data_IF_878237327593
#
_entry.id   IF_878237327593
#
_cell.length_a   1.000
_cell.length_b   1.000
_cell.length_c   1.000
_cell.angle_alpha   90.00
_cell.angle_beta   90.00
_cell.angle_gamma   90.00
#
_symmetry.space_group_name_H-M   'P 1'
#
loop_
_entity.id
_entity.type
_entity.pdbx_description
1 polymer ?
#
# COMPACT_ATOMS: atom_id res chain seq x y z
N UNK A 1 15.14 22.41 -18.45
CA UNK A 1 13.95 21.46 -18.06
C UNK A 1 12.75 22.77 -18.15
N UNK A 2 11.97 22.54 -19.13
CA UNK A 2 10.76 23.07 -19.37
C UNK A 2 9.94 23.75 -18.61
N UNK A 3 8.98 24.47 -18.90
CA UNK A 3 7.79 25.65 -17.67
C UNK A 3 6.50 24.07 -17.55
N UNK A 4 6.68 23.68 -18.26
CA UNK A 4 5.52 22.22 -18.85
C UNK A 4 5.93 21.26 -17.86
N UNK A 5 7.28 20.87 -17.86
CA UNK A 5 7.52 20.02 -17.13
C UNK A 5 7.77 20.19 -15.68
N UNK A 6 8.34 21.37 -15.50
CA UNK A 6 7.60 21.33 -14.09
C UNK A 6 6.94 21.66 -13.52
N UNK A 7 5.68 21.79 -14.18
CA UNK A 7 4.01 21.66 -14.17
C UNK A 7 3.70 20.65 -13.56
N UNK A 8 4.12 20.07 -14.29
CA UNK A 8 3.67 18.52 -14.61
C UNK A 8 4.28 17.60 -13.11
N UNK A 9 5.94 17.72 -13.13
CA UNK A 9 6.07 17.03 -11.86
C UNK A 9 5.22 17.58 -10.75
N UNK A 10 5.26 18.88 -10.41
CA UNK A 10 4.66 19.28 -8.99
C UNK A 10 3.11 18.50 -9.33
N UNK A 11 2.70 18.84 -10.48
CA UNK A 11 1.06 17.86 -10.05
C UNK A 11 0.93 16.71 -10.00
N UNK A 12 2.34 16.08 -10.53
CA UNK A 12 2.51 14.28 -9.61
C UNK A 12 2.72 14.46 -8.41
N UNK A 13 3.62 15.10 -8.00
CA UNK A 13 4.43 15.38 -6.63
C UNK A 13 2.76 15.59 -5.42
N UNK A 14 1.96 16.35 -6.04
CA UNK A 14 0.48 16.44 -5.46
C UNK A 14 -0.41 15.33 -5.36
N UNK A 15 -0.59 14.74 -6.51
CA UNK A 15 -0.81 13.30 -6.39
C UNK A 15 -0.63 12.19 -5.45
N UNK A 16 0.81 11.97 -5.39
CA UNK A 16 1.03 11.07 -4.76
C UNK A 16 1.10 11.44 -3.11
N UNK A 17 1.34 12.58 -2.58
CA UNK A 17 1.04 12.82 -1.68
C UNK A 17 -0.73 12.90 -1.49
N UNK A 18 -1.34 13.06 -2.18
CA UNK A 18 -3.57 12.51 -2.02
C UNK A 18 -3.34 10.99 -1.67
N UNK A 19 -2.32 10.35 -3.10
CA UNK A 19 -2.22 8.99 -2.63
C UNK A 19 -2.07 8.78 -1.43
N UNK A 20 -0.93 8.81 -0.97
CA UNK A 20 -0.52 8.35 0.68
C UNK A 20 -1.64 8.76 1.10
N UNK A 21 -2.34 9.88 1.34
CA UNK A 21 -3.30 9.55 2.91
C UNK A 21 -4.40 8.93 2.18
N UNK A 22 -4.89 8.67 0.95
CA UNK A 22 -5.63 8.09 0.77
C UNK A 22 -5.23 6.44 0.90
N UNK A 23 -4.25 5.88 0.85
CA UNK A 23 -3.57 4.63 0.75
C UNK A 23 -3.55 4.07 2.49
N UNK A 24 -3.21 5.54 3.00
CA UNK A 24 -3.57 5.42 5.03
C UNK A 24 -5.21 5.27 5.37
N UNK A 25 -5.79 6.03 5.15
CA UNK A 25 -7.20 6.11 4.88
C UNK A 25 -7.90 4.54 4.41
N UNK A 26 -7.77 4.23 3.28
CA UNK A 26 -7.83 2.25 3.09
C UNK A 26 -7.72 1.51 3.64
N UNK A 27 -6.22 1.39 4.41
CA UNK A 27 -6.03 0.73 5.31
C UNK A 27 -6.79 0.85 7.00
N UNK A 28 -6.63 1.78 7.38
CA UNK A 28 -8.06 2.26 8.47
C UNK A 28 -9.21 2.06 7.77
N UNK A 29 -10.01 1.74 7.13
CA UNK A 29 -11.55 2.10 6.84
C UNK A 29 -11.62 0.11 6.65
N UNK A 30 -10.41 -0.30 6.35
CA UNK A 30 -10.52 -2.12 6.36
C UNK A 30 -10.24 -2.74 8.01
N UNK A 31 -9.39 -1.92 8.46
CA UNK A 31 -9.45 -2.04 10.02
C UNK A 31 -10.63 -1.92 11.15
N UNK A 32 -11.50 -1.06 10.81
CA UNK A 32 -12.40 -0.52 11.47
C UNK A 32 -13.64 -1.22 10.83
N UNK A 33 -13.75 -1.48 9.28
CA UNK A 33 -15.14 -2.47 8.89
C UNK A 33 -14.78 -4.02 9.52
N UNK A 34 -13.50 -4.29 9.74
CA UNK A 34 -13.36 -5.70 9.95
C UNK A 34 -13.70 -5.79 11.63
N UNK A 35 -13.22 -4.91 12.60
CA UNK A 35 -13.36 -5.21 14.19
C UNK A 35 -14.90 -5.18 14.55
N UNK A 36 -15.65 -4.11 13.60
CA UNK A 36 -17.02 -3.56 13.77
C UNK A 36 -18.06 -4.22 12.90
N UNK A 37 -17.75 -4.61 11.49
CA UNK A 37 -18.70 -5.14 10.81
C UNK A 37 -18.57 -7.02 10.12
N UNK A 38 -17.65 -6.80 9.85
CA UNK A 38 -16.84 -8.27 9.20
C UNK A 38 -16.37 -9.22 10.64
N UNK A 39 -16.04 -8.79 11.62
CA UNK A 39 -15.65 -9.97 12.42
C UNK A 39 -15.94 -11.16 12.10
N UNK A 40 -17.06 -11.85 12.19
CA UNK A 40 -17.36 -13.25 11.50
C UNK A 40 -16.85 -13.74 10.87
N UNK A 41 -16.52 -12.79 9.54
CA UNK A 41 -16.00 -13.81 8.49
C UNK A 41 -14.50 -14.06 9.29
N UNK A 42 -13.77 -13.46 9.86
CA UNK A 42 -12.45 -13.76 10.30
C UNK A 42 -12.38 -14.88 11.58
N UNK A 43 -13.73 -15.50 11.88
CA UNK A 43 -13.64 -16.38 12.98
C UNK A 43 -13.46 -18.11 12.46
N UNK A 44 -12.62 -18.34 13.09
CA UNK A 44 -11.92 -19.58 12.17
C UNK A 44 -12.94 -20.71 13.41
N UNK A 45 -13.60 -20.41 14.10
CA UNK A 45 -14.79 -21.09 14.43
C UNK A 45 -16.29 -21.76 13.86
N UNK A 46 -16.60 -20.08 12.96
CA UNK A 46 -17.74 -20.35 12.34
C UNK A 46 -17.46 -21.11 11.16
N UNK A 47 -19.18 -22.07 11.25
CA UNK A 47 -19.39 -23.08 10.18
C UNK A 47 -19.82 -22.71 8.99
N UNK A 48 -19.14 -23.17 7.97
CA UNK A 48 -18.95 -22.59 6.44
C UNK A 48 -20.69 -22.54 6.43
N UNK A 49 -21.76 -22.78 6.90
CA UNK A 49 -22.92 -22.72 6.13
C UNK A 49 -23.51 -21.22 7.00
N UNK A 50 -22.61 -21.23 8.25
CA UNK A 50 -22.96 -19.81 9.06
C UNK A 50 -22.02 -18.48 8.46
N UNK A 51 -20.96 -18.69 7.70
CA UNK A 51 -20.22 -17.83 7.20
C UNK A 51 -20.88 -17.28 6.16
N UNK A 52 -21.84 -18.51 4.33
CA UNK A 52 -21.98 -18.11 3.79
C UNK A 52 -23.19 -17.28 4.25
N UNK A 53 -24.08 -17.46 5.04
CA UNK A 53 -24.91 -16.47 5.89
C UNK A 53 -25.01 -15.43 6.31
N UNK A 54 -23.83 -15.03 6.71
CA UNK A 54 -23.78 -14.20 6.80
C UNK A 54 -22.74 -13.16 6.01
N UNK A 55 -22.45 -13.40 5.19
CA UNK A 55 -21.47 -13.12 4.00
C UNK A 55 -23.02 -12.39 2.65
N UNK A 56 -23.66 -13.57 3.03
CA UNK A 56 -25.03 -13.41 2.01
C UNK A 56 -25.74 -12.11 2.15
N UNK A 57 -25.87 -11.66 3.55
CA UNK A 57 -26.54 -10.64 4.00
C UNK A 57 -25.51 -9.02 4.08
N UNK A 58 -24.11 -9.64 4.74
CA UNK A 58 -23.27 -8.44 4.38
C UNK A 58 -22.35 -7.66 2.68
N UNK A 59 -22.67 -8.54 1.40
CA UNK A 59 -22.45 -8.34 0.24
C UNK A 59 -21.97 -7.20 0.18
N UNK A 60 -22.84 -6.14 0.74
CA UNK A 60 -21.98 -4.76 0.34
C UNK A 60 -21.07 -4.61 1.05
N UNK A 61 -20.58 -4.75 2.32
CA UNK A 61 -19.37 -4.48 3.22
C UNK A 61 -18.58 -5.46 2.77
N UNK A 62 -18.60 -6.73 2.50
CA UNK A 62 -17.77 -7.68 1.83
C UNK A 62 -16.79 -7.06 0.62
N UNK A 63 -18.20 -6.46 -0.37
CA UNK A 63 -17.45 -5.76 -1.44
C UNK A 63 -16.67 -4.49 -1.33
N UNK A 64 -17.02 -4.02 -0.30
CA UNK A 64 -16.26 -2.75 -0.16
C UNK A 64 -15.23 -3.07 0.62
N UNK A 65 -14.83 -3.71 1.90
CA UNK A 65 -13.96 -4.76 2.33
C UNK A 65 -12.94 -5.19 1.40
N UNK A 66 -13.22 -5.76 0.07
CA UNK A 66 -12.25 -6.32 -0.90
C UNK A 66 -12.02 -4.77 -1.75
N UNK A 67 -13.03 -4.22 -1.91
CA UNK A 67 -12.65 -3.19 -2.75
C UNK A 67 -11.73 -1.81 -2.71
N UNK A 68 -11.82 -1.81 -1.64
CA UNK A 68 -11.45 -0.49 -1.47
C UNK A 68 -9.93 -0.88 -0.93
N UNK A 69 -8.86 -1.54 0.23
CA UNK A 69 -7.76 -1.81 0.55
C UNK A 69 -7.29 -2.57 -0.63
N UNK A 70 -7.74 -3.08 -1.88
CA UNK A 70 -7.07 -3.77 -2.71
C UNK A 70 -7.29 -2.81 -4.14
N UNK A 71 -8.45 -2.15 -4.62
CA UNK A 71 -8.33 -2.09 -5.92
C UNK A 71 -8.25 -0.36 -5.59
N UNK A 72 -8.67 0.33 -4.92
CA UNK A 72 -8.67 1.42 -4.93
C UNK A 72 -6.86 2.02 -4.13
N UNK A 73 -6.60 0.99 -2.95
CA UNK A 73 -5.23 1.41 -2.99
C UNK A 73 -4.09 1.00 -3.98
N UNK A 74 -4.01 0.09 -4.33
CA UNK A 74 -3.55 -0.60 -5.53
C UNK A 74 -3.04 0.93 -6.46
N UNK A 75 -4.29 1.27 -6.87
CA UNK A 75 -4.13 2.87 -7.86
C UNK A 75 -3.45 3.97 -7.15
N UNK A 76 -3.77 3.98 -5.89
CA UNK A 76 -3.06 5.05 -4.95
C UNK A 76 -1.74 4.87 -5.10
N UNK A 77 -1.39 3.56 -4.52
CA UNK A 77 0.10 2.76 -4.60
C UNK A 77 0.74 3.02 -5.57
N UNK A 78 0.53 3.07 -7.18
CA UNK A 78 1.48 3.05 -8.21
C UNK A 78 1.80 4.34 -8.62
N UNK A 79 0.52 5.58 -8.04
CA UNK A 79 0.94 6.69 -8.41
C UNK A 79 1.53 7.27 -7.38
N UNK A 80 1.90 6.77 -6.08
CA UNK A 80 2.83 6.94 -5.34
C UNK A 80 4.02 6.77 -5.43
N UNK A 81 4.17 5.30 -6.09
CA UNK A 81 5.54 5.01 -6.56
C UNK A 81 6.07 5.53 -7.65
N UNK A 82 5.67 5.91 -8.66
CA UNK A 82 5.61 6.95 -9.43
C UNK A 82 6.14 8.25 -8.93
N UNK A 83 5.59 8.80 -8.26
CA UNK A 83 5.53 10.15 -7.63
C UNK A 83 6.81 10.07 -6.87
N UNK A 84 7.57 8.90 -5.91
CA UNK A 84 8.74 9.49 -4.89
C UNK A 84 9.89 8.53 -6.49
N UNK A 85 9.81 7.51 -7.21
CA UNK A 85 10.76 7.53 -8.17
C UNK A 85 10.83 8.89 -8.86
N UNK A 86 10.19 9.56 -9.57
CA UNK A 86 10.34 10.97 -9.81
C UNK A 86 11.10 12.33 -8.76
N UNK A 87 10.92 11.90 -7.40
CA UNK A 87 11.79 12.67 -6.89
C UNK A 87 12.85 12.61 -6.42
N UNK A 88 13.26 11.22 -6.74
CA UNK A 88 14.90 10.20 -6.48
C UNK A 88 15.34 10.68 -7.43
N UNK A 89 15.19 10.30 -8.61
CA UNK A 89 15.65 9.47 -9.74
C UNK A 89 17.13 10.37 -10.11
N UNK A 90 16.76 11.79 -9.57
CA UNK A 90 17.60 12.67 -10.12
C UNK A 90 19.20 12.61 -8.90
N UNK A 91 18.70 11.76 -8.11
CA UNK A 91 20.08 11.93 -7.00
C UNK A 91 20.60 10.90 -6.42
N UNK A 92 19.35 9.69 -6.60
CA UNK A 92 20.09 8.28 -6.68
C UNK A 92 18.88 6.90 -7.62
N UNK A 93 19.58 7.58 -8.72
CA UNK A 93 18.57 7.11 -10.48
C UNK A 93 18.59 5.64 -9.91
N UNK A 94 19.78 4.17 -9.55
CA UNK A 94 19.86 2.83 -9.22
C UNK A 94 18.60 2.47 -8.20
N UNK A 95 19.01 3.11 -7.05
CA UNK A 95 18.18 3.03 -5.70
C UNK A 95 16.61 3.08 -5.85
N UNK A 96 16.54 4.42 -7.02
CA UNK A 96 15.02 4.69 -7.05
C UNK A 96 14.62 3.61 -8.46
N UNK A 97 15.11 3.00 -9.48
CA UNK A 97 14.34 2.29 -9.80
C UNK A 97 14.32 0.94 -9.32
N UNK A 98 14.86 0.36 -8.39
CA UNK A 98 15.38 -0.80 -7.98
C UNK A 98 13.85 -1.07 -6.72
N UNK A 99 13.57 -0.01 -5.90
CA UNK A 99 12.68 0.45 -5.17
C UNK A 99 11.73 0.54 -5.62
N UNK A 100 11.37 1.32 -6.86
CA UNK A 100 10.27 1.17 -7.72
C UNK A 100 9.60 0.34 -8.12
N UNK A 101 10.80 -1.11 -8.74
CA UNK A 101 10.51 -2.24 -9.42
C UNK A 101 9.47 -3.17 -8.21
N UNK A 102 10.22 -3.44 -7.13
CA UNK A 102 9.27 -3.85 -6.07
C UNK A 102 7.96 -2.94 -5.91
N UNK A 103 8.20 -1.60 -5.36
CA UNK A 103 6.62 -1.30 -5.72
C UNK A 103 5.35 -1.62 -6.69
N UNK A 104 6.05 -1.22 -8.02
CA UNK A 104 4.83 -2.00 -8.87
C UNK A 104 5.06 -3.29 -8.89
N UNK A 105 6.02 -4.11 -8.45
CA UNK A 105 5.21 -5.43 -8.36
C UNK A 105 4.33 -6.10 -7.20
N UNK A 106 4.60 -5.25 -6.19
CA UNK A 106 3.37 -5.64 -5.04
C UNK A 106 1.79 -4.78 -5.04
N UNK A 107 2.27 -3.43 -6.11
CA UNK A 107 0.66 -2.84 -6.54
C UNK A 107 0.36 -4.60 -7.95
N UNK A 108 1.05 -4.67 -8.59
CA UNK A 108 0.07 -5.71 -9.00
C UNK A 108 -0.33 -6.85 -8.41
N UNK A 109 0.05 -7.29 -7.20
CA UNK A 109 0.00 -8.50 -6.45
C UNK A 109 -1.31 -7.88 -5.48
N UNK A 110 -1.38 -6.77 -5.05
CA UNK A 110 -2.45 -6.01 -4.53
C UNK A 110 -3.55 -6.31 -5.27
N UNK A 111 -3.39 -5.92 -6.57
CA UNK A 111 -4.74 -5.88 -8.19
C UNK A 111 -5.25 -7.22 -7.79
N UNK A 112 -4.11 -8.55 -7.82
CA UNK A 112 -4.96 -9.63 -8.04
C UNK A 112 -5.23 -10.19 -6.97
N UNK A 113 -4.83 -9.40 -5.82
CA UNK A 113 -5.40 -10.17 -4.49
C UNK A 113 -7.38 -9.85 -4.60
N UNK A 114 -7.07 -8.50 -4.56
CA UNK A 114 -8.19 -7.80 -4.86
C UNK A 114 -9.17 -8.11 -5.63
N UNK A 115 -8.95 -9.15 -7.30
CA UNK A 115 -9.81 -9.70 -8.23
C UNK A 115 -10.24 -11.09 -7.95
N UNK A 116 -9.63 -11.45 -7.42
CA UNK A 116 -9.32 -12.86 -6.55
C UNK A 116 -10.68 -13.03 -5.84
N UNK A 117 -10.83 -12.15 -4.79
CA UNK A 117 -11.63 -12.03 -3.21
C UNK A 117 -12.91 -11.77 -3.89
N UNK A 118 -13.20 -10.24 -4.84
CA UNK A 118 -14.15 -10.02 -4.79
C UNK A 118 -14.90 -11.32 -6.31
N UNK A 119 -14.04 -11.54 -7.07
CA UNK A 119 -14.73 -12.44 -8.26
C UNK A 119 -14.84 -13.62 -7.54
N UNK A 120 -13.71 -14.21 -6.35
CA UNK A 120 -14.24 -15.68 -5.77
C UNK A 120 -15.23 -15.33 -4.88
N UNK A 121 -15.46 -14.26 -3.91
CA UNK A 121 -17.24 -14.52 -3.29
C UNK A 121 -17.76 -14.73 -3.80
N UNK A 122 -18.14 -13.43 -4.97
CA UNK A 122 -19.60 -14.02 -5.97
C UNK A 122 -19.55 -15.36 -6.44
N UNK A 123 -18.90 -15.76 -6.86
CA UNK A 123 -18.81 -17.54 -7.22
C UNK A 123 -18.91 -18.53 -6.42
N UNK A 124 -18.47 -18.02 -4.50
CA UNK A 124 -18.52 -18.32 -3.61
C UNK A 124 -20.21 -18.63 -3.67
N UNK A 125 -20.26 -17.91 -2.92
CA UNK A 125 -21.66 -17.38 -2.93
C UNK A 125 -22.99 -18.21 -4.08
N UNK A 126 -22.82 -17.78 -5.50
CA UNK A 126 -23.13 -18.86 -6.42
C UNK A 126 -23.62 -20.04 -6.37
N UNK A 127 -22.02 -20.25 -5.70
CA UNK A 127 -21.97 -22.14 -5.86
C UNK A 127 -22.76 -22.63 -4.31
N UNK A 128 -22.53 -21.96 -3.45
CA UNK A 128 -22.88 -22.00 -1.73
C UNK A 128 -24.49 -22.55 -2.29
N UNK A 129 -25.31 -22.03 -3.16
CA UNK A 129 -26.71 -22.12 -3.33
C UNK A 129 -27.23 -23.72 -3.87
N UNK A 130 -25.90 -24.45 -4.53
CA UNK A 130 -26.39 -25.24 -5.75
C UNK A 130 -25.33 -26.32 -5.30
N UNK A 131 -24.19 -25.95 -4.55
CA UNK A 131 -23.70 -27.45 -4.07
C UNK A 131 -22.40 -26.73 -3.17
N UNK A 132 -23.37 -26.96 -1.74
CA UNK A 132 -22.29 -26.32 -0.75
C UNK A 132 -20.83 -26.87 -1.16
N UNK A 133 -21.13 -28.63 -0.51
CA UNK A 133 -19.59 -28.96 -0.83
C UNK A 133 -18.64 -28.67 -2.06
N UNK A 134 -18.79 -28.18 -2.98
CA UNK A 134 -18.05 -27.63 -3.89
C UNK A 134 -17.60 -26.31 -3.35
N UNK A 135 -18.72 -25.40 -2.52
CA UNK A 135 -18.75 -23.96 -2.15
C UNK A 135 -17.47 -24.19 -1.09
N UNK A 136 -17.63 -25.06 -0.34
CA UNK A 136 -16.45 -24.83 0.92
C UNK A 136 -15.13 -25.38 0.45
N UNK A 137 -15.30 -25.87 -0.40
CA UNK A 137 -13.66 -26.23 -1.06
C UNK A 137 -13.20 -25.41 -2.34
N UNK A 138 -13.92 -24.57 -2.43
CA UNK A 138 -13.60 -22.94 -3.03
C UNK A 138 -12.87 -22.27 -2.14
N UNK A 139 -13.98 -21.70 -0.68
CA UNK A 139 -13.54 -21.37 -0.07
C UNK A 139 -12.16 -21.51 0.62
N UNK A 140 -11.61 -23.29 1.34
CA UNK A 140 -10.47 -23.02 1.04
C UNK A 140 -9.61 -22.78 0.59
N UNK A 141 -9.43 -22.73 -1.19
CA UNK A 141 -8.73 -22.55 -2.21
C UNK A 141 -8.83 -20.59 -2.07
N UNK A 142 -9.82 -20.53 -1.55
CA UNK A 142 -9.84 -18.92 -1.94
C UNK A 142 -8.99 -18.39 -0.85
N UNK A 143 -9.53 -19.46 0.32
CA UNK A 143 -8.10 -18.39 1.59
C UNK A 143 -6.91 -18.76 1.20
N UNK A 144 -6.59 -19.85 0.87
CA UNK A 144 -4.96 -20.11 0.72
C UNK A 144 -4.58 -19.20 -0.20
N UNK A 145 -5.43 -19.49 -1.34
CA UNK A 145 -4.49 -18.28 -2.35
C UNK A 145 -4.15 -16.95 -2.56
N UNK A 146 -5.28 -16.44 -1.56
CA UNK A 146 -5.48 -14.49 -0.94
C UNK A 146 -4.56 -14.90 0.06
N UNK A 147 -4.08 -15.38 0.78
CA UNK A 147 -3.46 -15.66 2.10
C UNK A 147 -1.64 -15.40 1.55
N UNK A 148 -1.73 -16.54 0.79
CA UNK A 148 -0.59 -16.62 -0.01
C UNK A 148 -0.09 -15.54 -1.05
N UNK A 149 -0.59 -14.50 -1.71
CA UNK A 149 -0.51 -13.02 -2.15
C UNK A 149 -0.12 -11.99 -1.31
N UNK A 150 -1.15 -11.79 -0.39
CA UNK A 150 -1.28 -11.23 0.57
C UNK A 150 -0.08 -10.99 1.57
N UNK A 151 0.41 -12.36 1.94
CA UNK A 151 2.13 -12.50 2.30
C UNK A 151 3.15 -11.52 1.94
N UNK A 152 2.73 -11.29 0.13
CA UNK A 152 3.86 -10.05 -0.23
C UNK A 152 3.92 -8.96 0.70
N UNK A 153 3.04 -8.27 0.91
CA UNK A 153 3.26 -7.44 1.63
C UNK A 153 4.43 -6.92 2.73
N UNK A 154 4.43 -8.71 3.26
CA UNK A 154 5.86 -8.80 4.32
C UNK A 154 7.18 -8.64 3.94
N UNK A 155 6.76 -8.65 2.35
CA UNK A 155 8.40 -8.80 1.52
C UNK A 155 8.56 -7.58 0.65
N UNK A 156 7.38 -7.54 -0.44
CA UNK A 156 7.82 -6.13 -1.27
C UNK A 156 7.18 -5.38 -1.43
N UNK A 157 6.56 -5.36 0.03
CA UNK A 157 6.29 -3.39 0.91
C UNK A 157 6.84 -3.27 1.42
N UNK A 158 7.51 -3.97 2.57
CA UNK A 158 8.63 -3.61 3.63
C UNK A 158 10.40 -2.96 2.51
N UNK A 159 10.46 -3.77 1.39
CA UNK A 159 11.60 -3.47 0.36
C UNK A 159 11.19 -1.98 -0.24
N UNK A 160 9.82 -2.15 -0.96
CA UNK A 160 9.45 -1.32 -1.65
C UNK A 160 9.69 0.33 0.11
N UNK A 161 8.87 0.47 0.66
CA UNK A 161 8.83 1.05 1.62
C UNK A 161 10.39 1.58 2.14
N UNK A 162 11.32 0.25 2.60
CA UNK A 162 12.18 0.39 3.27
C UNK A 162 13.49 0.98 2.06
N UNK A 163 13.77 0.62 0.40
CA UNK A 163 14.52 1.01 0.13
C UNK A 163 14.22 2.37 -0.42
N UNK A 164 12.83 3.21 -0.59
CA UNK A 164 12.42 4.49 -1.13
C UNK A 164 12.60 5.59 0.47
N UNK A 165 12.75 4.97 1.70
CA UNK A 165 12.81 5.76 3.01
C UNK A 165 14.32 6.24 2.86
N UNK A 166 15.78 4.66 2.50
CA UNK A 166 17.02 4.62 2.02
C UNK A 166 17.60 5.66 1.04
N UNK A 167 16.69 5.74 0.26
CA UNK A 167 17.17 6.76 -1.28
C UNK A 167 16.89 8.46 -0.47
N UNK A 168 15.89 8.45 0.19
CA UNK A 168 15.15 9.67 0.32
C UNK A 168 16.51 10.30 2.04
N UNK A 169 16.60 9.18 2.94
CA UNK A 169 17.74 9.53 3.59
C UNK A 169 19.13 9.88 2.70
N UNK A 170 19.78 9.37 1.98
CA UNK A 170 20.73 9.15 1.09
C UNK A 170 21.17 10.52 0.77
N UNK A 171 20.12 11.28 -0.08
CA UNK A 171 19.75 12.47 -1.14
C UNK A 171 19.39 13.57 -0.59
N UNK A 172 18.61 13.31 0.85
CA UNK A 172 17.93 14.21 1.54
C UNK A 172 16.36 15.00 1.26
N UNK A 173 16.15 13.94 0.33
CA UNK A 173 15.02 14.24 -0.47
C UNK A 173 13.73 13.85 0.09
N UNK A 174 13.58 13.16 1.33
CA UNK A 174 12.86 13.06 2.09
C UNK A 174 13.26 13.53 3.64
N UNK A 175 12.73 13.99 4.53
CA UNK A 175 13.13 14.12 6.11
C UNK A 175 13.44 13.41 6.87
N UNK A 176 14.52 13.31 7.46
CA UNK A 176 14.97 12.69 8.42
C UNK A 176 14.28 11.57 8.84
N UNK A 177 13.71 11.89 10.02
CA UNK A 177 12.20 10.86 10.92
C UNK A 177 11.26 9.99 9.70
N UNK A 178 11.02 10.39 8.92
CA UNK A 178 10.10 9.84 7.67
C UNK A 178 11.09 8.56 7.35
N UNK A 179 11.96 8.57 6.86
CA UNK A 179 13.36 8.01 6.31
C UNK A 179 13.79 7.11 7.25
N UNK A 180 13.82 7.23 8.62
CA UNK A 180 14.45 6.39 9.39
C UNK A 180 12.99 5.50 9.68
N UNK A 181 12.11 6.18 9.97
CA UNK A 181 10.45 5.62 10.43
C UNK A 181 10.43 4.44 9.21
N UNK A 182 11.02 4.93 8.16
CA UNK A 182 10.34 3.97 6.19
C UNK A 182 11.54 2.65 6.80
N UNK A 183 12.55 2.77 6.64
CA UNK A 183 13.93 1.91 7.17
C UNK A 183 13.26 1.08 8.61
N UNK A 184 13.08 1.84 9.48
CA UNK A 184 12.99 0.67 10.32
C UNK A 184 11.58 -0.44 10.56
N UNK A 185 10.60 -0.15 10.04
CA UNK A 185 9.61 -0.92 9.90
C UNK A 185 9.75 -1.88 8.04
N UNK A 186 10.47 -1.14 7.19
CA UNK A 186 10.79 -2.50 6.27
C UNK A 186 11.83 -3.08 6.98
N UNK A 187 12.66 -3.06 7.79
CA UNK A 187 13.86 -3.78 8.36
C UNK A 187 12.75 -4.66 9.17
N UNK A 188 11.73 -4.41 10.16
CA UNK A 188 11.15 -4.78 11.05
C UNK A 188 10.57 -6.30 10.35
N UNK A 189 9.74 -5.57 9.09
CA UNK A 189 8.37 -6.54 8.14
C UNK A 189 9.68 -7.53 7.78
N UNK A 190 10.68 -7.62 7.25
CA UNK A 190 11.36 -8.40 6.41
C UNK A 190 11.92 -9.76 7.25
N UNK A 191 12.47 -8.94 8.72
CA UNK A 191 12.94 -9.93 9.95
C UNK A 191 11.64 -10.62 10.37
N UNK A 192 10.81 -10.17 10.41
CA UNK A 192 9.60 -11.34 10.67
C UNK A 192 9.05 -11.83 10.03
N UNK A 193 8.96 -11.54 8.99
CA UNK A 193 9.22 -12.82 7.47
C UNK A 193 9.93 -13.71 6.64
N UNK A 194 11.05 -13.78 7.82
CA UNK A 194 11.98 -14.37 7.42
C UNK A 194 12.03 -15.64 8.46
N UNK A 195 11.42 -15.23 9.53
CA UNK A 195 11.83 -15.64 10.93
C UNK A 195 10.50 -15.99 11.65
N UNK A 196 9.56 -17.43 11.55
CA UNK A 196 8.07 -17.95 11.89
C UNK A 196 8.25 -17.33 13.02
N UNK A 197 8.95 -17.48 14.12
CA UNK A 197 9.00 -17.16 15.77
C UNK A 197 8.23 -15.59 15.82
N UNK A 198 8.89 -15.07 14.64
CA UNK A 198 9.14 -13.48 14.47
C UNK A 198 7.71 -12.72 13.82
N UNK A 199 7.12 -13.92 13.40
CA UNK A 199 5.94 -13.32 12.25
C UNK A 199 4.88 -12.42 12.95
N UNK A 200 4.91 -12.54 14.10
CA UNK A 200 4.08 -11.33 15.11
C UNK A 200 4.19 -9.69 14.92
N UNK A 201 5.69 -9.90 14.73
CA UNK A 201 6.46 -8.84 14.25
C UNK A 201 6.19 -7.81 12.96
N UNK A 202 5.72 -9.14 12.49
CA UNK A 202 5.44 -8.54 10.77
C UNK A 202 4.02 -7.88 10.57
N UNK A 203 3.28 -7.95 11.54
CA UNK A 203 2.17 -7.19 11.57
C UNK A 203 2.83 -5.79 11.65
N UNK A 204 3.32 -5.16 12.78
CA UNK A 204 4.12 -3.72 13.09
C UNK A 204 4.29 -3.57 11.47
N UNK A 205 4.55 -3.66 10.42
CA UNK A 205 4.39 -3.58 8.99
C UNK A 205 3.11 -2.17 8.69
N UNK A 206 1.97 -3.13 9.06
CA UNK A 206 0.58 -2.76 8.60
C UNK A 206 0.39 -1.04 9.17
N UNK A 207 0.88 -1.37 10.79
CA UNK A 207 0.40 -0.22 11.45
C UNK A 207 1.43 0.55 11.48
N UNK A 208 2.60 0.47 10.86
CA UNK A 208 3.88 1.33 10.46
C UNK A 208 3.21 2.44 9.40
N UNK A 209 3.00 1.59 8.25
CA UNK A 209 3.10 1.94 6.62
C UNK A 209 2.06 2.92 7.25
N UNK A 210 0.83 2.60 7.83
CA UNK A 210 0.00 3.98 7.95
C UNK A 210 0.40 5.24 8.50
N UNK A 211 1.29 5.24 9.24
CA UNK A 211 2.16 6.53 9.84
C UNK A 211 2.78 7.05 9.06
N UNK A 212 3.72 6.18 7.98
CA UNK A 212 4.73 6.63 7.41
C UNK A 212 3.89 7.29 5.81
N UNK A 213 2.52 6.85 6.07
CA UNK A 213 2.01 7.08 4.40
C UNK A 213 1.24 8.60 4.96
N UNK A 214 0.72 8.74 6.07
CA UNK A 214 0.35 10.01 6.80
C UNK A 214 1.65 10.78 6.51
N UNK A 215 2.56 10.58 6.89
CA UNK A 215 4.07 11.38 7.00
C UNK A 215 4.31 11.53 6.01
N UNK A 216 4.12 10.80 4.81
CA UNK A 216 4.90 11.08 3.22
C UNK A 216 4.03 12.60 2.63
N UNK A 217 2.37 11.54 2.81
CA UNK A 217 1.24 12.49 1.99
C UNK A 217 1.40 14.02 2.70
N UNK A 218 1.52 14.09 3.74
CA UNK A 218 1.78 15.95 4.66
C UNK A 218 2.82 16.07 3.87
N UNK A 219 4.17 15.68 3.83
CA UNK A 219 5.39 16.05 3.59
C UNK A 219 5.70 16.00 2.34
N UNK A 220 4.73 15.91 0.91
CA UNK A 220 4.49 15.97 -0.19
C UNK A 220 3.58 16.74 -0.58
N UNK A 221 2.79 17.16 0.33
CA UNK A 221 1.83 18.30 -0.18
C UNK A 221 2.05 19.33 0.60
N UNK A 222 2.82 19.56 1.67
CA UNK A 222 3.50 20.61 2.12
C UNK A 222 4.90 21.54 1.61
N UNK A 223 5.52 20.47 0.75
CA UNK A 223 6.30 20.91 -0.36
C UNK A 223 6.51 21.96 -1.11
N UNK A 224 6.38 23.26 -0.60
CA UNK A 224 6.54 24.40 -1.08
C UNK A 224 7.83 24.57 -2.03
N UNK A 225 7.91 24.31 -3.17
CA UNK A 225 9.22 25.28 -3.66
C UNK A 225 10.15 25.70 -3.44
N UNK A 226 11.56 24.76 -3.59
CA UNK A 226 12.89 24.91 -3.46
C UNK A 226 12.82 25.64 -5.51
N UNK A 227 12.25 26.70 -5.50
CA UNK A 227 12.77 27.44 -6.64
C UNK A 227 13.74 28.19 -5.72
N UNK A 228 15.23 27.74 -5.68
CA UNK A 228 16.57 28.44 -6.21
C UNK A 228 15.95 29.48 -7.16
N UNK A 229 15.90 31.16 -6.32
CA UNK A 229 16.16 32.56 -6.56
C UNK A 229 17.38 32.05 -6.37
N UNK A 230 18.55 31.72 -7.29
CA UNK A 230 19.95 31.99 -7.95
C UNK A 230 19.81 32.75 -9.10
N UNK A 231 19.34 34.44 -8.37
CA UNK A 231 19.89 35.47 -9.72
C UNK A 231 19.68 36.60 -8.60
N UNK A 232 20.30 36.83 -7.77
CA UNK A 232 20.61 38.05 -7.34
C UNK A 232 21.91 38.54 -6.42
N UNK A 233 23.07 37.78 -7.54
CA UNK A 233 24.22 38.53 -6.87
C UNK A 233 25.04 38.68 -8.29
N UNK A 234 25.47 40.03 -8.25
CA UNK A 234 26.43 40.26 -9.58
C UNK A 234 25.91 40.99 -10.94
N UNK A 235 25.58 42.51 -10.69
CA UNK A 235 25.58 43.57 -11.47
C UNK A 235 25.58 44.74 -11.62
N UNK A 236 26.11 45.22 -10.26
CA UNK A 236 26.32 47.07 -10.37
C UNK A 236 27.50 47.29 -9.41
N UNK A 237 28.75 47.30 -10.00
CA UNK A 237 29.74 48.34 -10.29
C UNK A 237 29.99 49.70 -11.00
N UNK A 238 29.48 50.82 -10.63
CA UNK A 238 29.79 52.05 -10.81
C UNK A 238 29.77 52.94 -9.80
#
# INVERSE_FOLDING_TARGET
>A
MGIKEQSDMKNLQKAGGVAALVAAGTYLFAMVLLVTVLAPLEDSTLGFAEYIAFLSVHQTFAFAWDFIPYILNGVCLALLALALYERMKAAAPRLATVATTFGFIWVTLVFLSGFIAINGNNTLLSLAATNPAQAETLRLTLDTVTAGIDSSDKILGCLWVGLMSLAGFRTGALCKSLSILGMAIGSLGLAGSAVPALAAVSYAFGVGVIAWWIGLGIYLLRGRNAIATTNDIEGVSL
#
